data_IF_524127001602
#
_entry.id   IF_524127001602
#
_cell.length_a   1.000
_cell.length_b   1.000
_cell.length_c   1.000
_cell.angle_alpha   90.00
_cell.angle_beta   90.00
_cell.angle_gamma   90.00
#
_symmetry.space_group_name_H-M   'P 1'
#
loop_
_entity.id
_entity.type
_entity.pdbx_description
1 polymer ?
#
# COMPACT_ATOMS: atom_id res chain seq x y z
N UNK A 1 55.11 -3.70 26.85
CA UNK A 1 55.43 -3.82 25.54
C UNK A 1 54.59 -5.51 24.99
N UNK A 2 52.81 -5.12 25.32
CA UNK A 2 52.25 -5.59 23.84
C UNK A 2 52.23 -6.94 23.61
N UNK A 3 51.87 -7.32 23.12
CA UNK A 3 50.42 -7.45 22.60
C UNK A 3 49.42 -8.27 22.88
N UNK A 4 48.15 -7.83 23.32
CA UNK A 4 46.45 -8.31 23.34
C UNK A 4 46.03 -8.88 21.74
N UNK A 5 45.86 -10.12 21.92
CA UNK A 5 45.30 -10.60 20.85
C UNK A 5 43.98 -10.95 21.27
N UNK A 6 42.66 -10.27 20.90
CA UNK A 6 41.41 -10.57 20.85
C UNK A 6 40.73 -11.01 19.54
N UNK A 7 41.34 -12.16 18.80
CA UNK A 7 40.42 -12.84 17.85
C UNK A 7 39.52 -13.84 18.76
N UNK A 8 38.25 -13.77 18.42
CA UNK A 8 37.17 -14.64 17.63
C UNK A 8 35.72 -14.20 19.09
N UNK A 9 34.50 -13.16 18.17
CA UNK A 9 33.76 -13.46 18.60
C UNK A 9 32.70 -12.79 17.05
N UNK A 10 32.50 -13.57 16.43
CA UNK A 10 31.62 -13.38 15.17
C UNK A 10 30.55 -14.59 15.68
N UNK A 11 29.94 -13.72 16.72
CA UNK A 11 28.46 -14.45 17.02
C UNK A 11 27.39 -13.69 16.32
N UNK A 12 27.17 -13.79 14.92
CA UNK A 12 26.95 -12.87 13.96
C UNK A 12 25.03 -14.03 14.48
N UNK A 13 24.06 -14.04 14.64
CA UNK A 13 22.94 -14.58 14.83
C UNK A 13 22.72 -14.69 13.59
N UNK A 14 22.54 -15.94 12.91
CA UNK A 14 21.43 -16.13 12.04
C UNK A 14 19.97 -15.68 11.76
N UNK A 15 19.71 -14.68 12.17
CA UNK A 15 18.05 -14.25 11.69
C UNK A 15 18.24 -14.99 10.22
N UNK A 16 16.86 -15.57 10.56
CA UNK A 16 16.22 -16.60 9.30
C UNK A 16 16.05 -15.93 8.02
N UNK A 17 16.62 -16.13 6.69
CA UNK A 17 16.95 -15.87 5.90
C UNK A 17 15.19 -15.31 5.52
N UNK A 18 14.85 -14.04 5.47
CA UNK A 18 13.57 -13.67 5.00
C UNK A 18 13.45 -14.41 3.58
N UNK A 19 12.60 -15.30 3.45
CA UNK A 19 11.89 -15.44 1.95
C UNK A 19 12.21 -14.71 0.97
N UNK A 20 13.15 -15.16 -0.29
CA UNK A 20 13.52 -13.70 -1.30
C UNK A 20 12.22 -13.11 -1.85
N UNK A 21 11.57 -12.43 -1.02
CA UNK A 21 9.97 -11.69 -1.35
C UNK A 21 10.87 -10.46 -2.37
N UNK A 22 10.21 -9.96 -3.08
CA UNK A 22 9.91 -8.92 -3.70
C UNK A 22 9.41 -7.59 -3.50
N UNK A 23 10.07 -6.65 -3.67
CA UNK A 23 9.46 -5.19 -2.75
C UNK A 23 9.16 -4.33 -3.52
N UNK A 24 7.71 -3.63 -3.42
CA UNK A 24 7.15 -2.50 -4.58
C UNK A 24 7.39 -1.25 -3.48
N UNK A 25 7.75 -0.07 -3.64
CA UNK A 25 7.87 1.22 -2.80
C UNK A 25 7.09 1.90 -3.35
N UNK A 26 5.96 2.23 -3.36
CA UNK A 26 4.76 3.37 -3.23
C UNK A 26 4.79 4.54 -2.94
N UNK A 27 5.40 5.47 -3.34
CA UNK A 27 5.03 7.26 -3.00
C UNK A 27 3.83 7.93 -3.42
N UNK A 28 3.19 8.37 -2.75
CA UNK A 28 1.87 9.63 -2.74
C UNK A 28 2.89 11.21 -1.94
N UNK A 29 3.72 11.75 -3.16
CA UNK A 29 4.22 12.31 -2.78
C UNK A 29 3.55 13.78 -3.51
N UNK A 30 3.45 15.00 -2.43
CA UNK A 30 3.17 16.44 -3.21
C UNK A 30 4.82 17.17 -3.27
N UNK A 31 4.54 17.89 -4.78
CA UNK A 31 6.00 19.30 -5.17
C UNK A 31 4.89 20.17 -5.47
N UNK A 32 5.82 21.02 -5.94
CA UNK A 32 5.33 22.63 -6.71
C UNK A 32 4.03 21.99 -7.60
N UNK A 33 4.29 21.03 -8.19
CA UNK A 33 3.04 21.33 -9.54
C UNK A 33 1.74 20.17 -9.07
N UNK A 34 2.24 19.89 -8.08
CA UNK A 34 1.04 18.88 -7.52
C UNK A 34 1.11 17.70 -6.85
N UNK A 35 0.15 16.86 -6.85
CA UNK A 35 0.55 15.51 -6.22
C UNK A 35 0.90 14.56 -7.01
N UNK A 36 1.65 13.31 -6.72
CA UNK A 36 1.74 12.68 -7.88
C UNK A 36 2.20 11.23 -6.80
N UNK A 37 1.99 10.12 -7.40
CA UNK A 37 2.14 8.89 -7.52
C UNK A 37 3.45 8.36 -7.77
N UNK A 38 4.39 7.60 -7.14
CA UNK A 38 5.56 7.43 -7.80
C UNK A 38 6.30 5.93 -7.21
N UNK A 39 6.49 5.34 -8.08
CA UNK A 39 7.16 4.22 -7.76
C UNK A 39 8.42 4.15 -7.75
N UNK A 40 9.40 3.66 -6.02
CA UNK A 40 10.88 4.65 -6.31
C UNK A 40 11.64 2.95 -6.20
N UNK A 41 11.11 1.75 -6.02
CA UNK A 41 11.69 0.59 -5.90
C UNK A 41 11.34 -0.97 -6.08
N UNK A 42 11.24 -1.36 -7.34
CA UNK A 42 10.66 -2.01 -7.54
C UNK A 42 11.59 -2.92 -8.73
N UNK A 43 11.17 -4.79 -8.71
CA UNK A 43 11.77 -5.38 -9.81
C UNK A 43 11.84 -5.45 -11.22
N UNK A 44 10.89 -3.70 -11.48
CA UNK A 44 10.49 -3.78 -13.03
C UNK A 44 10.64 -2.72 -13.26
N UNK A 45 11.58 -1.59 -12.43
CA UNK A 45 11.86 0.22 -12.50
C UNK A 45 10.73 0.72 -12.00
N UNK A 46 10.91 1.97 -12.25
CA UNK A 46 10.28 3.27 -12.00
C UNK A 46 9.30 3.69 -12.48
N UNK A 47 8.62 4.73 -11.90
CA UNK A 47 7.34 5.19 -12.73
C UNK A 47 6.96 5.79 -12.30
N UNK A 48 5.95 7.43 -12.75
CA UNK A 48 5.29 8.24 -11.78
C UNK A 48 3.61 8.56 -12.62
N UNK A 49 2.78 9.00 -12.11
CA UNK A 49 1.83 9.74 -12.40
C UNK A 49 1.17 10.76 -11.51
N UNK A 50 0.30 11.75 -12.55
CA UNK A 50 -0.19 12.40 -11.41
C UNK A 50 -1.23 11.80 -10.47
N UNK A 51 -1.68 11.86 -9.11
CA UNK A 51 -2.53 11.23 -8.34
C UNK A 51 -3.34 12.63 -7.69
N UNK A 52 -4.83 11.81 -8.47
CA UNK A 52 -5.92 12.83 -8.32
C UNK A 52 -6.20 12.58 -6.89
N UNK A 53 -6.88 12.96 -5.76
CA UNK A 53 -7.68 12.40 -4.70
C UNK A 53 -8.96 12.01 -5.27
N UNK A 54 -9.20 10.88 -5.58
CA UNK A 54 -10.28 10.48 -5.81
C UNK A 54 -11.50 10.88 -4.39
N UNK A 55 -11.21 10.96 -3.72
CA UNK A 55 -12.36 11.04 -2.48
C UNK A 55 -12.39 12.30 -1.88
N UNK A 56 -13.59 13.19 -1.91
CA UNK A 56 -13.91 14.05 -1.42
C UNK A 56 -13.75 14.12 -0.13
N UNK A 57 -13.99 15.82 0.20
CA UNK A 57 -13.89 15.17 1.95
C UNK A 57 -15.00 15.26 2.67
N UNK A 58 -16.08 15.41 2.26
CA UNK A 58 -17.38 15.23 2.46
C UNK A 58 -17.79 13.74 2.48
N UNK A 59 -17.14 13.07 1.71
CA UNK A 59 -17.09 11.39 1.30
C UNK A 59 -16.18 10.42 2.33
N UNK A 60 -15.53 11.35 2.58
CA UNK A 60 -14.19 11.04 3.96
C UNK A 60 -14.99 10.97 5.31
N UNK A 61 -15.54 12.34 5.28
CA UNK A 61 -15.98 12.36 6.46
C UNK A 61 -17.17 11.57 7.04
N UNK A 62 -18.22 11.06 5.92
CA UNK A 62 -19.47 10.43 6.17
C UNK A 62 -19.10 9.06 6.32
N UNK A 63 -17.45 8.51 5.47
CA UNK A 63 -17.05 6.97 5.59
C UNK A 63 -16.67 7.13 7.26
N UNK A 64 -15.89 8.11 7.62
CA UNK A 64 -15.24 8.15 8.86
C UNK A 64 -16.99 7.90 10.13
N UNK A 65 -17.92 8.75 9.84
CA UNK A 65 -18.98 8.46 10.81
C UNK A 65 -19.47 7.78 10.33
N UNK A 66 -19.53 6.93 9.72
CA UNK A 66 -20.24 5.41 9.47
C UNK A 66 -19.47 4.51 10.01
N UNK A 67 -18.12 4.42 10.17
CA UNK A 67 -16.81 3.49 10.51
C UNK A 67 -16.64 3.47 12.11
N UNK A 68 -17.13 4.51 12.28
CA UNK A 68 -17.45 5.00 14.17
C UNK A 68 -18.60 4.59 14.77
N UNK A 69 -19.40 4.26 13.94
CA UNK A 69 -20.77 3.42 14.36
C UNK A 69 -20.51 1.98 14.55
N UNK A 70 -20.83 1.36 16.01
CA UNK A 70 -21.02 0.11 15.92
C UNK A 70 -22.11 -1.03 15.54
N UNK A 71 -21.95 -0.99 14.55
CA UNK A 71 -23.14 -1.56 13.75
C UNK A 71 -23.28 -3.29 14.01
N UNK A 72 -24.36 -3.94 13.86
CA UNK A 72 -24.72 -5.30 14.25
C UNK A 72 -23.63 -6.08 12.17
N UNK A 73 -23.25 -6.89 12.50
CA UNK A 73 -22.64 -7.26 10.75
C UNK A 73 -23.96 -7.93 10.37
N UNK A 74 -25.06 -8.50 11.10
CA UNK A 74 -26.05 -9.32 10.17
C UNK A 74 -27.11 -7.97 10.06
N UNK A 75 -26.69 -6.42 9.75
CA UNK A 75 -27.76 -5.58 8.84
C UNK A 75 -27.81 -5.29 7.97
N UNK A 76 -28.73 -5.06 6.98
CA UNK A 76 -29.06 -4.62 5.61
C UNK A 76 -27.70 -2.83 5.47
N UNK A 77 -27.70 -1.83 6.73
CA UNK A 77 -27.12 -1.22 6.65
C UNK A 77 -25.47 -1.51 6.88
N UNK A 78 -24.79 -2.94 7.41
CA UNK A 78 -23.62 -2.46 7.44
C UNK A 78 -23.27 -3.44 5.95
N UNK A 79 -23.96 -4.15 5.19
CA UNK A 79 -23.77 -4.44 3.70
C UNK A 79 -23.86 -3.07 3.09
N UNK A 80 -24.31 -1.99 3.29
CA UNK A 80 -24.40 -1.05 2.65
C UNK A 80 -23.10 0.17 2.87
N UNK A 81 -22.78 -0.04 4.06
CA UNK A 81 -21.56 0.77 4.48
C UNK A 81 -20.07 -0.47 3.97
N UNK A 82 -20.20 -1.64 3.83
CA UNK A 82 -19.10 -2.51 3.11
C UNK A 82 -18.92 -1.92 2.02
N UNK A 83 -20.46 -1.85 0.78
CA UNK A 83 -20.24 -1.82 -0.28
C UNK A 83 -19.31 -0.34 -0.42
N UNK A 84 -19.98 0.59 0.23
CA UNK A 84 -19.93 2.10 -0.25
C UNK A 84 -18.28 1.86 0.33
N UNK A 85 -17.84 1.62 1.07
CA UNK A 85 -15.97 1.33 1.49
C UNK A 85 -14.99 0.49 0.25
N UNK A 86 -15.49 -0.71 -0.15
CA UNK A 86 -15.37 -0.71 -1.22
C UNK A 86 -15.05 -0.70 -2.66
N UNK A 87 -16.02 0.41 -2.62
CA UNK A 87 -16.50 1.53 -3.90
C UNK A 87 -15.26 2.47 -3.41
N UNK A 88 -15.40 3.12 -2.83
CA UNK A 88 -14.18 3.73 -2.05
C UNK A 88 -13.27 3.45 -2.23
N UNK A 89 -12.55 2.32 -2.13
CA UNK A 89 -11.48 1.54 -1.81
C UNK A 89 -10.55 1.33 -3.48
N UNK A 90 -11.64 0.83 -4.57
CA UNK A 90 -11.37 0.68 -5.32
C UNK A 90 -11.26 2.13 -6.26
N UNK A 91 -11.68 3.15 -6.48
CA UNK A 91 -11.16 4.25 -7.02
C UNK A 91 -10.15 5.09 -6.56
N UNK A 92 -9.96 4.70 -4.92
CA UNK A 92 -8.45 5.29 -4.67
C UNK A 92 -7.21 4.45 -4.87
N UNK A 93 -7.53 3.11 -5.11
CA UNK A 93 -6.76 2.24 -5.46
C UNK A 93 -6.55 2.63 -7.05
N UNK A 94 -7.41 3.12 -8.30
CA UNK A 94 -7.13 3.62 -9.49
C UNK A 94 -6.14 4.44 -9.72
N UNK A 95 -6.49 5.69 -8.04
CA UNK A 95 -6.20 6.88 -8.34
C UNK A 95 -4.63 6.74 -8.18
N UNK A 96 -4.08 6.09 -6.67
CA UNK A 96 -2.81 5.70 -6.91
C UNK A 96 -1.98 4.88 -7.79
N UNK A 97 -2.64 3.78 -8.74
CA UNK A 97 -2.62 3.16 -9.51
C UNK A 97 -2.12 3.41 -10.92
N UNK A 98 -2.37 5.07 -11.20
CA UNK A 98 -3.27 5.20 -12.08
C UNK A 98 -1.40 5.13 -13.90
N UNK A 99 -1.98 5.34 -14.93
CA UNK A 99 -1.11 5.33 -16.03
C UNK A 99 0.30 4.38 -15.96
N UNK A 100 1.47 4.80 -15.91
CA UNK A 100 2.70 4.24 -16.07
C UNK A 100 2.85 3.46 -14.29
N UNK A 101 2.15 3.94 -13.55
CA UNK A 101 2.37 3.60 -12.09
C UNK A 101 1.70 1.74 -12.10
N UNK A 102 0.37 2.03 -12.76
CA UNK A 102 -0.70 0.58 -12.51
C UNK A 102 0.29 0.06 -13.53
N UNK A 103 0.78 -0.01 -14.20
CA UNK A 103 1.84 -0.83 -15.46
C UNK A 103 3.02 -1.76 -14.53
N UNK A 104 3.73 -0.82 -13.79
CA UNK A 104 4.22 -0.93 -13.51
C UNK A 104 3.84 -2.24 -11.80
N UNK A 105 3.12 -1.67 -11.33
CA UNK A 105 2.33 -2.38 -10.33
C UNK A 105 2.18 -3.93 -10.97
N UNK A 106 0.99 -3.73 -11.95
CA UNK A 106 0.77 -4.98 -12.62
C UNK A 106 1.56 -6.01 -12.48
N UNK A 107 3.10 -5.53 -13.39
CA UNK A 107 3.98 -6.28 -14.04
C UNK A 107 5.02 -6.48 -12.58
N UNK A 108 4.93 -5.87 -11.69
CA UNK A 108 5.88 -6.09 -10.16
C UNK A 108 4.35 -8.02 -9.92
N UNK A 109 3.41 -7.28 -9.61
CA UNK A 109 2.49 -8.73 -8.93
C UNK A 109 3.04 -9.79 -9.88
N UNK A 110 2.67 -9.91 -11.56
CA UNK A 110 2.93 -10.85 -12.36
C UNK A 110 4.45 -11.75 -12.05
N UNK A 111 5.58 -10.64 -12.00
CA UNK A 111 6.92 -11.68 -11.89
C UNK A 111 6.54 -12.03 -10.07
N UNK A 112 6.10 -11.64 -9.06
CA UNK A 112 6.10 -12.50 -7.62
C UNK A 112 5.20 -13.59 -8.01
N UNK A 113 4.21 -13.43 -8.66
CA UNK A 113 3.57 -14.62 -9.03
C UNK A 113 3.97 -15.59 -9.47
N UNK A 114 4.59 -15.48 -10.48
CA UNK A 114 5.58 -16.65 -11.29
C UNK A 114 6.89 -16.76 -10.98
N UNK A 115 7.17 -16.32 -9.92
CA UNK A 115 8.09 -16.69 -8.91
C UNK A 115 7.79 -17.36 -7.74
N UNK A 116 6.48 -17.35 -7.40
CA UNK A 116 6.24 -18.21 -6.54
C UNK A 116 6.30 -17.65 -5.17
N UNK A 117 6.43 -16.25 -5.14
CA UNK A 117 7.18 -15.78 -4.30
C UNK A 117 6.34 -14.29 -3.49
N UNK A 118 6.04 -13.70 -2.22
CA UNK A 118 5.73 -12.85 -2.07
C UNK A 118 5.98 -11.33 -2.96
N UNK A 119 4.92 -10.54 -3.23
CA UNK A 119 5.55 -8.95 -2.85
C UNK A 119 4.86 -8.47 -1.79
N UNK A 120 5.92 -7.50 -1.57
CA UNK A 120 5.92 -6.45 -0.66
C UNK A 120 5.23 -5.49 -0.76
N UNK A 121 4.35 -4.71 -0.63
CA UNK A 121 3.92 -3.33 -1.08
C UNK A 121 4.32 -2.87 0.32
N UNK A 122 5.36 -1.46 -0.11
CA UNK A 122 4.86 -0.64 1.01
C UNK A 122 4.52 0.60 0.47
N UNK A 123 3.29 1.35 0.79
CA UNK A 123 2.93 2.56 0.68
C UNK A 123 3.81 3.61 1.62
N UNK A 124 3.95 4.96 0.96
CA UNK A 124 4.24 5.90 2.03
C UNK A 124 4.12 7.18 1.29
N UNK A 125 3.88 8.01 2.06
CA UNK A 125 2.52 8.57 2.26
C UNK A 125 3.65 10.72 2.73
N UNK A 126 3.35 11.52 1.93
CA UNK A 126 3.79 12.70 2.37
C UNK A 126 3.06 13.24 3.40
N UNK A 127 3.49 14.03 4.21
CA UNK A 127 2.59 14.38 5.33
C UNK A 127 1.94 16.14 5.21
N UNK A 128 0.85 15.61 3.53
CA UNK A 128 0.23 17.05 3.67
C UNK A 128 -1.34 16.26 3.77
N UNK A 129 -2.25 17.11 4.25
CA UNK A 129 -3.49 16.94 4.52
C UNK A 129 -3.83 16.24 3.49
N UNK A 130 -4.26 17.03 1.92
CA UNK A 130 -5.00 16.29 1.62
C UNK A 130 -4.34 14.51 1.52
N UNK A 131 -3.14 14.16 1.11
CA UNK A 131 -2.88 12.70 1.66
C UNK A 131 -3.24 11.95 2.40
N UNK A 132 -2.97 12.85 3.64
CA UNK A 132 -3.28 11.63 4.66
C UNK A 132 -4.67 11.69 5.14
N UNK A 133 -5.48 12.57 4.84
CA UNK A 133 -6.72 12.34 4.77
C UNK A 133 -7.81 11.07 4.04
N UNK A 134 -6.68 10.79 3.13
CA UNK A 134 -7.38 9.48 2.63
C UNK A 134 -7.34 8.18 3.25
N UNK A 135 -8.36 7.30 2.73
CA UNK A 135 -9.01 6.12 3.24
C UNK A 135 -8.21 5.50 3.29
N UNK A 136 -6.69 5.54 3.42
CA UNK A 136 -5.81 4.03 3.13
C UNK A 136 -5.97 2.99 3.22
N UNK A 137 -6.67 3.13 4.46
CA UNK A 137 -6.94 1.59 4.86
C UNK A 137 -7.82 0.50 4.39
N UNK A 138 -8.28 1.24 2.88
CA UNK A 138 -9.41 0.28 2.82
C UNK A 138 -9.31 0.40 0.72
N UNK A 139 -7.74 0.74 1.15
CA UNK A 139 -7.13 0.15 -0.99
C UNK A 139 -7.62 -0.65 -1.14
N UNK A 140 -8.04 -0.69 -2.10
CA UNK A 140 -8.90 -2.17 -2.96
C UNK A 140 -8.84 -2.54 -4.19
N UNK A 141 -8.28 -3.31 -4.51
CA UNK A 141 -7.64 -3.70 -5.47
C UNK A 141 -8.83 -4.75 -6.80
N UNK A 142 -9.76 -4.06 -7.36
CA UNK A 142 -10.59 -4.85 -8.21
C UNK A 142 -10.29 -5.68 -8.73
N UNK A 143 -9.30 -5.43 -9.46
CA UNK A 143 -8.65 -7.01 -10.10
C UNK A 143 -8.17 -8.06 -9.65
N UNK A 144 -8.13 -8.24 -8.46
CA UNK A 144 -7.70 -9.68 -7.30
C UNK A 144 -8.89 -9.59 -6.52
N UNK A 145 -9.77 -8.57 -6.35
CA UNK A 145 -11.33 -8.80 -5.41
C UNK A 145 -10.18 -8.70 -3.60
N UNK A 146 -9.44 -7.85 -3.68
CA UNK A 146 -8.80 -7.84 -2.24
C UNK A 146 -8.45 -6.55 -2.12
N UNK A 147 -8.23 -6.42 -0.20
CA UNK A 147 -7.82 -5.33 0.24
C UNK A 147 -6.37 -5.53 0.63
N UNK A 148 -5.58 -4.34 0.05
CA UNK A 148 -4.00 -4.11 -0.42
C UNK A 148 -3.15 -3.70 0.81
N UNK A 149 -4.16 -3.31 2.44
CA UNK A 149 -3.82 -2.93 3.84
C UNK A 149 -4.45 -3.84 4.80
N UNK A 150 -5.20 -4.71 4.38
CA UNK A 150 -5.58 -5.66 5.18
C UNK A 150 -5.33 -7.21 4.54
N UNK A 151 -4.58 -7.49 3.76
CA UNK A 151 -4.01 -8.42 3.68
C UNK A 151 -3.83 -9.62 5.00
N UNK A 152 -4.38 -10.62 4.98
CA UNK A 152 -3.93 -11.17 6.09
C UNK A 152 -2.93 -12.33 5.85
N UNK A 153 -1.93 -12.22 6.83
CA UNK A 153 -0.96 -13.34 6.85
C UNK A 153 -1.75 -14.47 7.16
N UNK A 154 -1.64 -15.45 5.88
CA UNK A 154 -2.21 -16.84 5.21
C UNK A 154 -0.95 -17.38 5.46
#
# INVERSE_FOLDING_TARGET
MSSRDPGSRDSRTSFGSTPAEYALNLFIEQNEDGIYSRVMDSPVGTAAAVFRSPVSTTEIEAFARAASNPYRPDSRQYEVARTSARGIGERLFDATCAGAVGAVFHRCMDIAWQASTRLRIRLLLSETPEVLRQPWEILFNHMRNEYMTLSPHA
#
